data_IF_893080679320
#
_entry.id   IF_893080679320
#
_cell.length_a   1.000
_cell.length_b   1.000
_cell.length_c   1.000
_cell.angle_alpha   90.00
_cell.angle_beta   90.00
_cell.angle_gamma   90.00
#
_symmetry.space_group_name_H-M   'P 1'
#
loop_
_entity.id
_entity.type
_entity.pdbx_description
1 polymer ?
#
# COMPACT_ATOMS: atom_id res chain seq x y z
N UNK A 1 -22.82 -14.25 6.71
CA UNK A 1 -21.88 -15.04 5.32
C UNK A 1 -22.68 -16.24 5.17
N UNK A 2 -22.22 -17.17 6.35
CA UNK A 2 -23.22 -18.51 6.10
C UNK A 2 -24.66 -18.56 5.87
N UNK A 3 -25.45 -18.14 5.91
CA UNK A 3 -26.50 -17.61 5.57
C UNK A 3 -27.23 -17.33 3.88
N UNK A 4 -26.20 -17.01 3.51
CA UNK A 4 -26.11 -16.78 1.96
C UNK A 4 -25.09 -17.58 1.32
N UNK A 5 -24.67 -19.00 2.22
CA UNK A 5 -23.74 -19.95 1.21
C UNK A 5 -25.04 -20.80 0.83
N UNK A 6 -24.64 -21.21 -0.71
CA UNK A 6 -25.80 -22.01 -1.68
C UNK A 6 -26.38 -23.37 -0.72
N UNK A 7 -25.37 -23.72 -0.13
CA UNK A 7 -24.99 -25.11 0.32
C UNK A 7 -25.91 -25.33 1.72
N UNK A 8 -26.28 -24.19 2.58
CA UNK A 8 -27.23 -24.29 3.44
C UNK A 8 -28.81 -24.67 2.88
N UNK A 9 -28.87 -24.40 1.86
CA UNK A 9 -30.31 -24.54 1.16
C UNK A 9 -30.21 -25.48 0.60
N UNK A 10 -31.88 -26.50 0.57
CA UNK A 10 -31.98 -27.29 -0.34
C UNK A 10 -32.38 -27.24 -1.58
N UNK A 11 -32.44 -25.94 -1.90
CA UNK A 11 -32.93 -25.12 -3.30
C UNK A 11 -31.28 -24.60 -4.16
N UNK A 12 -31.06 -24.73 -3.09
CA UNK A 12 -29.71 -23.88 -3.58
C UNK A 12 -29.69 -22.53 -3.34
N UNK A 13 -30.65 -21.72 -3.22
CA UNK A 13 -31.36 -20.59 -3.19
C UNK A 13 -31.73 -19.51 -1.45
N UNK A 14 -30.61 -18.91 -1.41
CA UNK A 14 -30.88 -18.04 -0.02
C UNK A 14 -32.29 -17.76 0.10
N UNK A 15 -33.16 -17.89 0.65
CA UNK A 15 -34.89 -17.24 1.06
C UNK A 15 -34.54 -16.41 1.61
N UNK A 16 -33.42 -15.57 2.18
CA UNK A 16 -33.57 -13.78 2.14
C UNK A 16 -32.95 -13.14 1.32
N UNK A 17 -33.97 -11.92 1.79
CA UNK A 17 -33.02 -10.60 0.72
C UNK A 17 -32.09 -9.81 1.85
N UNK A 18 -30.53 -9.99 1.20
CA UNK A 18 -29.63 -9.39 1.82
C UNK A 18 -29.62 -7.84 1.63
N UNK A 19 -29.54 -6.74 2.13
CA UNK A 19 -29.42 -5.02 2.17
C UNK A 19 -28.44 -4.84 3.05
N UNK A 20 -27.63 -4.59 2.33
CA UNK A 20 -26.40 -3.47 3.06
C UNK A 20 -26.50 -2.11 2.99
N UNK A 21 -26.66 -1.23 3.87
CA UNK A 21 -27.28 0.07 4.29
C UNK A 21 -25.52 0.63 4.82
N UNK A 22 -24.51 0.79 4.06
CA UNK A 22 -23.40 1.84 4.57
C UNK A 22 -23.41 2.98 4.95
N UNK A 23 -22.81 3.84 5.85
CA UNK A 23 -23.07 5.17 6.34
C UNK A 23 -23.02 6.08 5.17
N UNK A 24 -21.95 5.51 4.03
CA UNK A 24 -21.51 6.51 3.34
C UNK A 24 -21.99 5.82 2.14
N UNK A 25 -23.12 6.03 1.19
CA UNK A 25 -23.78 5.87 -0.06
C UNK A 25 -22.11 5.90 -0.74
N UNK A 26 -22.13 6.80 -0.60
CA UNK A 26 -21.51 7.65 -1.94
C UNK A 26 -19.84 8.63 -1.53
N UNK A 27 -18.65 8.38 -1.77
CA UNK A 27 -17.46 9.19 -1.14
C UNK A 27 -17.57 9.69 -2.30
N UNK A 28 -17.10 11.26 -1.47
CA UNK A 28 -16.91 12.38 -2.90
C UNK A 28 -15.34 13.03 -2.19
N UNK A 29 -14.52 14.50 -2.67
CA UNK A 29 -13.35 14.46 -2.98
C UNK A 29 -13.37 15.01 -1.35
N UNK A 30 -14.53 16.01 -1.09
CA UNK A 30 -14.81 16.68 0.08
C UNK A 30 -15.73 15.97 1.28
N UNK A 31 -15.77 15.65 2.51
CA UNK A 31 -16.82 14.83 3.16
C UNK A 31 -17.84 15.76 3.04
N UNK A 32 -17.61 17.17 2.94
CA UNK A 32 -19.10 17.91 3.14
C UNK A 32 -20.05 17.19 1.66
N UNK A 33 -19.54 16.88 1.00
CA UNK A 33 -20.20 16.69 -0.32
C UNK A 33 -20.27 14.98 -0.41
N UNK A 34 -19.68 14.53 1.08
CA UNK A 34 -20.53 12.78 1.33
C UNK A 34 -22.05 12.44 1.16
N UNK A 35 -22.28 11.32 0.69
CA UNK A 35 -23.85 11.26 0.19
C UNK A 35 -24.13 9.90 1.51
N UNK A 36 -24.79 10.25 2.29
CA UNK A 36 -24.66 9.54 3.42
C UNK A 36 -25.94 9.01 3.79
N UNK A 37 -26.64 7.27 4.48
CA UNK A 37 -27.71 6.98 5.10
C UNK A 37 -28.02 7.87 5.40
N UNK A 38 -27.93 8.68 6.41
CA UNK A 38 -28.61 9.80 8.28
C UNK A 38 -28.18 11.52 7.50
N UNK A 39 -28.74 11.35 6.50
CA UNK A 39 -28.67 12.92 6.12
C UNK A 39 -29.15 14.09 6.98
N UNK A 40 -28.94 15.08 6.84
CA UNK A 40 -29.02 16.40 7.93
C UNK A 40 -30.92 16.28 8.02
N UNK A 41 -31.23 16.60 9.15
CA UNK A 41 -32.68 16.29 9.78
C UNK A 41 -33.08 17.88 9.90
N UNK A 42 -34.39 17.79 9.66
CA UNK A 42 -35.08 19.08 10.37
C UNK A 42 -35.67 18.82 11.80
N UNK A 43 -35.31 17.59 12.42
CA UNK A 43 -35.61 17.09 13.92
C UNK A 43 -34.33 16.82 14.28
N UNK A 44 -33.89 16.60 15.35
CA UNK A 44 -33.16 16.17 16.24
C UNK A 44 -33.13 14.42 16.55
N UNK A 45 -32.47 13.95 15.71
CA UNK A 45 -32.37 12.39 15.45
C UNK A 45 -32.83 11.53 16.63
N UNK A 46 -32.63 11.65 17.65
CA UNK A 46 -32.69 10.51 18.87
C UNK A 46 -34.34 11.08 20.00
N UNK A 47 -34.27 12.23 19.64
CA UNK A 47 -35.72 13.15 20.24
C UNK A 47 -34.47 13.72 21.25
N UNK A 48 -32.95 14.11 21.18
CA UNK A 48 -32.50 14.75 22.53
C UNK A 48 -32.90 16.01 22.26
N UNK A 49 -33.90 16.94 23.20
CA UNK A 49 -34.25 18.25 23.02
C UNK A 49 -32.91 18.90 23.22
N UNK A 50 -32.04 18.62 23.63
CA UNK A 50 -30.74 19.54 23.76
C UNK A 50 -29.83 19.24 23.04
N UNK A 51 -30.10 18.52 21.93
CA UNK A 51 -29.37 18.75 20.44
C UNK A 51 -29.34 19.84 19.90
N UNK A 52 -28.41 20.89 19.26
CA UNK A 52 -28.45 22.44 18.54
C UNK A 52 -28.23 22.00 17.17
N UNK A 53 -29.27 22.84 16.63
CA UNK A 53 -29.14 22.59 15.33
C UNK A 53 -27.98 23.15 14.70
N UNK A 54 -27.34 23.06 13.30
CA UNK A 54 -26.46 23.63 12.63
C UNK A 54 -27.10 25.01 12.33
N UNK A 55 -25.93 25.81 11.38
CA UNK A 55 -26.29 26.91 11.03
C UNK A 55 -27.38 27.06 10.19
N UNK A 56 -27.56 26.51 9.68
CA UNK A 56 -29.15 26.38 8.24
C UNK A 56 -30.46 25.61 9.00
N UNK A 57 -30.03 25.49 10.68
CA UNK A 57 -31.35 25.10 11.49
C UNK A 57 -31.74 23.61 11.14
N UNK A 58 -30.61 22.91 10.47
CA UNK A 58 -30.67 21.01 10.40
C UNK A 58 -29.69 20.57 11.75
N UNK A 59 -30.14 19.19 11.92
CA UNK A 59 -29.31 18.10 12.98
C UNK A 59 -28.83 17.62 12.31
N UNK A 60 -27.34 17.41 11.79
CA UNK A 60 -26.27 16.89 11.38
C UNK A 60 -26.16 16.27 12.45
N UNK A 61 -26.50 14.50 12.48
CA UNK A 61 -26.24 13.40 13.24
C UNK A 61 -24.85 12.63 12.59
N UNK A 62 -25.06 11.92 11.64
CA UNK A 62 -23.98 11.39 10.51
C UNK A 62 -24.15 12.08 9.17
N UNK A 63 -23.67 13.42 8.96
CA UNK A 63 -22.96 13.98 7.50
C UNK A 63 -21.90 13.60 7.43
N UNK A 64 -21.51 13.76 6.51
CA UNK A 64 -20.19 13.36 5.56
C UNK A 64 -19.12 13.83 6.80
N UNK A 65 -18.94 15.11 6.94
CA UNK A 65 -17.88 15.94 8.03
C UNK A 65 -17.82 15.04 9.47
N UNK A 66 -19.45 14.92 10.05
CA UNK A 66 -19.65 13.58 11.09
C UNK A 66 -18.17 12.54 11.18
N UNK A 67 -18.85 11.97 9.92
CA UNK A 67 -18.90 10.35 9.46
C UNK A 67 -17.17 10.62 9.15
N UNK A 68 -16.66 11.38 8.34
CA UNK A 68 -15.13 11.49 8.23
C UNK A 68 -14.15 11.80 9.51
N UNK A 69 -14.62 12.83 10.72
CA UNK A 69 -14.22 12.59 11.98
C UNK A 69 -14.14 11.34 12.64
N UNK A 70 -15.61 10.61 12.65
CA UNK A 70 -15.53 9.48 13.15
C UNK A 70 -14.47 8.68 12.53
N UNK A 71 -14.48 8.35 11.20
CA UNK A 71 -13.70 7.25 10.59
C UNK A 71 -11.93 7.59 10.92
N UNK A 72 -11.37 9.17 11.34
CA UNK A 72 -10.29 9.21 12.09
C UNK A 72 -10.46 8.46 13.54
N UNK A 73 -11.67 8.29 14.42
CA UNK A 73 -11.45 7.83 15.29
C UNK A 73 -11.55 6.02 15.59
N UNK A 74 -12.06 5.74 14.70
CA UNK A 74 -12.09 4.11 14.98
C UNK A 74 -11.25 3.38 14.19
N UNK A 75 -11.14 2.03 14.15
CA UNK A 75 -9.98 1.19 13.34
C UNK A 75 -10.80 1.13 12.20
N UNK A 76 -9.48 1.14 11.11
CA UNK A 76 -10.27 1.06 10.02
C UNK A 76 -11.31 -0.79 9.49
N UNK A 77 -10.96 -1.28 10.81
CA UNK A 77 -11.46 -2.79 10.34
C UNK A 77 -13.05 -2.44 11.14
N UNK A 78 -13.27 -1.95 12.33
CA UNK A 78 -14.76 -1.02 12.76
C UNK A 78 -15.13 -0.40 12.02
N UNK A 79 -14.27 0.34 11.63
CA UNK A 79 -15.19 1.48 9.99
C UNK A 79 -15.91 0.48 9.07
N UNK A 80 -15.04 -0.42 8.68
CA UNK A 80 -15.24 -1.57 7.59
C UNK A 80 -16.50 -2.34 7.90
N UNK A 81 -16.64 -3.07 8.95
CA UNK A 81 -17.76 -3.75 9.57
C UNK A 81 -19.23 -2.87 9.84
N UNK A 82 -18.54 -2.09 11.13
CA UNK A 82 -19.79 -0.97 11.62
C UNK A 82 -20.57 0.07 10.98
N UNK A 83 -19.90 0.87 10.19
CA UNK A 83 -20.24 1.65 9.19
C UNK A 83 -20.55 1.72 7.66
N UNK A 84 -19.66 0.91 7.02
CA UNK A 84 -19.64 0.66 5.52
C UNK A 84 -20.40 -0.96 5.78
N UNK A 85 -20.79 -1.73 6.59
CA UNK A 85 -21.22 -3.22 6.77
C UNK A 85 -20.31 -3.62 5.62
N UNK A 86 -19.35 -4.00 5.22
CA UNK A 86 -18.23 -4.46 4.92
C UNK A 86 -17.99 -5.78 5.91
N UNK A 87 -18.15 -6.91 4.99
CA UNK A 87 -17.50 -8.35 5.84
C UNK A 87 -15.84 -7.95 5.90
N UNK A 88 -15.62 -7.90 6.95
CA UNK A 88 -13.90 -8.34 7.67
C UNK A 88 -13.98 -9.34 8.62
N UNK A 89 -13.32 -10.87 7.54
CA UNK A 89 -13.19 -11.75 8.20
C UNK A 89 -11.49 -11.43 9.22
N UNK A 90 -11.88 -12.39 10.38
CA UNK A 90 -10.76 -12.68 11.32
C UNK A 90 -9.42 -13.38 10.49
N UNK A 91 -9.62 -14.21 9.87
CA UNK A 91 -8.97 -15.00 8.58
C UNK A 91 -7.85 -13.99 7.40
N UNK A 92 -8.24 -12.49 7.43
CA UNK A 92 -7.69 -11.76 6.60
C UNK A 92 -6.43 -12.00 6.67
N UNK A 93 -5.76 -12.14 5.49
CA UNK A 93 -5.12 -12.33 5.03
C UNK A 93 -3.67 -10.85 5.21
N UNK A 94 -4.24 -9.54 5.50
CA UNK A 94 -4.10 -8.56 6.26
C UNK A 94 -4.15 -8.01 7.38
N UNK A 95 -4.60 -8.44 8.47
CA UNK A 95 -5.19 -8.39 9.28
C UNK A 95 -5.28 -6.70 9.33
N UNK A 96 -6.53 -6.25 9.89
CA UNK A 96 -6.86 -5.28 10.16
C UNK A 96 -5.37 -4.16 11.39
N UNK A 97 -5.26 -4.99 12.20
CA UNK A 97 -4.53 -4.81 12.99
C UNK A 97 -3.32 -4.68 13.05
N UNK A 98 -2.69 -5.63 12.33
CA UNK A 98 -1.10 -5.80 11.17
C UNK A 98 -1.14 -4.51 10.42
N UNK A 99 -2.08 -4.15 9.67
CA UNK A 99 -1.69 -2.90 8.73
C UNK A 99 -1.87 -1.39 8.96
N UNK A 100 -2.71 -1.71 10.51
CA UNK A 100 -2.61 -0.21 11.45
C UNK A 100 -1.41 0.09 11.90
N UNK A 101 -0.87 -1.04 12.52
CA UNK A 101 0.48 -0.93 13.54
C UNK A 101 1.31 -0.91 12.45
N UNK A 102 1.69 -0.69 10.77
CA UNK A 102 2.59 -0.34 10.25
C UNK A 102 2.48 1.40 9.90
N UNK A 103 1.03 1.95 10.16
CA UNK A 103 0.70 2.98 9.81
C UNK A 103 1.86 4.17 10.42
N UNK A 104 2.39 5.06 9.94
CA UNK A 104 2.83 5.70 10.77
C UNK A 104 2.41 7.35 11.14
N UNK A 105 1.49 7.63 12.15
CA UNK A 105 0.46 8.28 12.21
C UNK A 105 0.79 9.41 12.01
N UNK A 106 2.23 10.15 12.50
CA UNK A 106 3.57 11.11 11.94
C UNK A 106 3.92 11.38 10.81
N UNK A 107 4.26 10.08 10.27
CA UNK A 107 4.57 10.84 8.62
C UNK A 107 3.66 10.87 7.61
N UNK A 108 3.46 12.10 7.20
CA UNK A 108 2.52 12.59 5.86
C UNK A 108 2.75 11.75 4.75
N UNK A 109 1.65 11.23 3.68
CA UNK A 109 2.03 11.53 2.18
C UNK A 109 2.89 12.31 1.57
N UNK A 110 3.86 12.11 0.37
CA UNK A 110 4.61 12.58 -0.25
C UNK A 110 5.97 12.14 0.09
N UNK A 111 6.94 12.58 -0.47
CA UNK A 111 9.12 12.62 -0.51
C UNK A 111 9.05 12.34 1.14
N UNK A 112 9.69 11.76 1.17
CA UNK A 112 10.53 11.76 2.25
C UNK A 112 11.27 12.86 2.20
N UNK A 113 11.30 14.08 3.64
CA UNK A 113 12.60 14.59 3.76
C UNK A 113 13.92 14.95 3.02
N UNK A 114 14.83 16.11 2.72
CA UNK A 114 15.71 16.04 2.13
C UNK A 114 16.74 15.78 3.24
N UNK A 115 17.67 14.77 3.14
CA UNK A 115 18.78 13.94 4.14
C UNK A 115 18.05 12.83 4.69
N UNK A 116 16.57 12.41 4.90
CA UNK A 116 16.24 11.69 5.84
C UNK A 116 16.44 9.92 4.89
N UNK A 117 16.56 9.33 5.79
CA UNK A 117 16.71 7.88 5.54
C UNK A 117 15.60 7.81 4.38
N UNK A 118 15.59 6.74 3.22
CA UNK A 118 14.70 6.66 2.34
C UNK A 118 14.22 8.00 1.20
N UNK A 119 14.68 9.04 1.09
CA UNK A 119 14.59 10.36 0.85
C UNK A 119 14.73 9.34 -1.13
N UNK A 120 13.82 9.47 -1.72
CA UNK A 120 13.88 8.98 -3.24
C UNK A 120 15.44 9.82 -3.74
N UNK A 121 15.80 10.62 -3.89
CA UNK A 121 17.22 11.17 -4.22
C UNK A 121 18.39 10.54 -3.33
N UNK A 122 17.75 10.41 -2.54
CA UNK A 122 19.38 9.48 -1.77
C UNK A 122 19.53 8.26 -2.34
N UNK A 123 21.00 8.26 -2.45
CA UNK A 123 21.65 7.31 -3.08
C UNK A 123 21.66 5.96 -2.33
N UNK A 124 21.21 5.91 -0.90
CA UNK A 124 20.78 4.64 -0.36
C UNK A 124 19.21 4.03 -0.68
N UNK A 125 18.59 5.43 -1.14
CA UNK A 125 16.85 5.27 -1.66
C UNK A 125 16.71 4.39 -2.90
N UNK A 126 15.99 3.16 -3.21
CA UNK A 126 15.41 2.89 -4.09
C UNK A 126 13.91 2.96 -4.56
N UNK A 127 13.26 4.12 -5.55
CA UNK A 127 12.27 4.10 -5.50
C UNK A 127 11.64 3.68 -6.80
N UNK A 128 10.06 2.96 -6.50
CA UNK A 128 9.29 2.01 -7.28
C UNK A 128 8.28 2.63 -7.54
N UNK A 129 7.61 3.20 -8.39
CA UNK A 129 5.83 3.16 -8.59
C UNK A 129 5.48 2.47 -9.41
N UNK A 130 4.67 1.42 -8.48
CA UNK A 130 3.87 0.15 -9.36
C UNK A 130 2.58 1.13 -9.47
N UNK A 131 2.46 0.66 -11.05
CA UNK A 131 0.96 1.49 -11.35
C UNK A 131 0.35 0.18 -11.88
N UNK A 132 -1.22 -0.07 -11.95
CA UNK A 132 -2.07 -0.97 -12.31
C UNK A 132 -2.74 -0.44 -13.19
N UNK A 133 -2.91 -0.20 -14.38
CA UNK A 133 -3.74 0.53 -15.23
C UNK A 133 -4.91 -0.09 -15.71
N UNK A 134 -5.93 0.72 -15.74
CA UNK A 134 -7.56 0.36 -15.94
C UNK A 134 -7.78 1.49 -17.30
N UNK A 135 -8.86 0.48 -17.89
CA UNK A 135 -9.43 1.31 -18.80
C UNK A 135 -10.87 1.46 -18.75
N UNK A 136 -11.41 2.79 -19.25
CA UNK A 136 -13.11 2.90 -19.40
C UNK A 136 -13.51 3.06 -17.41
N UNK A 137 -14.61 2.17 -17.14
CA UNK A 137 -14.96 1.88 -16.37
C UNK A 137 -14.46 1.33 -14.97
N UNK A 138 -13.10 1.10 -14.84
CA UNK A 138 -12.39 0.77 -13.50
C UNK A 138 -11.26 2.13 -12.93
N UNK A 139 -11.18 1.51 -12.08
CA UNK A 139 -10.15 2.64 -11.57
C UNK A 139 -8.52 1.89 -11.73
N UNK A 140 -7.49 2.89 -12.25
CA UNK A 140 -6.40 3.00 -12.06
C UNK A 140 -5.80 3.40 -11.06
N UNK A 141 -4.63 2.63 -10.96
CA UNK A 141 -4.21 2.48 -9.24
C UNK A 141 -2.35 3.12 -9.55
N UNK A 142 -1.86 3.96 -8.61
CA UNK A 142 -0.53 4.38 -8.76
C UNK A 142 -0.19 4.12 -7.25
N UNK A 143 0.87 3.53 -7.08
CA UNK A 143 1.90 3.13 -5.86
C UNK A 143 2.85 3.61 -5.83
N UNK A 144 3.58 4.78 -4.74
CA UNK A 144 4.66 5.25 -4.58
C UNK A 144 5.78 4.21 -3.35
N UNK A 145 6.56 3.79 -3.60
CA UNK A 145 7.53 2.97 -2.44
C UNK A 145 8.62 3.07 -2.48
N UNK A 146 9.55 3.32 -1.61
CA UNK A 146 10.51 3.00 -1.44
C UNK A 146 11.68 2.53 -0.69
N UNK A 147 12.42 1.85 -1.05
CA UNK A 147 13.33 0.46 -0.22
C UNK A 147 14.57 1.47 0.37
N UNK A 148 15.08 1.94 1.47
CA UNK A 148 15.67 1.92 2.22
C UNK A 148 17.02 1.04 2.54
N UNK A 149 18.49 1.00 1.85
CA UNK A 149 19.14 -0.08 1.96
C UNK A 149 20.10 0.20 3.53
N UNK A 150 19.83 1.13 3.83
CA UNK A 150 20.09 1.65 5.18
C UNK A 150 19.74 0.71 6.82
N UNK A 151 18.55 1.35 6.88
CA UNK A 151 17.32 0.56 7.73
C UNK A 151 16.60 -0.59 7.35
N UNK A 152 16.85 -0.82 6.02
CA UNK A 152 15.83 -2.18 5.48
C UNK A 152 14.51 -1.91 5.00
N UNK A 153 14.30 -0.95 5.43
CA UNK A 153 12.48 -0.47 5.35
C UNK A 153 11.93 -0.23 3.85
N UNK A 154 10.91 -0.46 3.91
CA UNK A 154 10.20 0.02 2.58
C UNK A 154 9.61 0.80 3.33
N UNK A 155 9.17 1.98 2.34
CA UNK A 155 8.82 3.16 2.81
C UNK A 155 7.34 3.39 1.38
N UNK A 156 6.31 3.09 2.15
CA UNK A 156 5.28 3.83 1.39
C UNK A 156 5.05 5.00 1.17
N UNK A 157 5.04 6.06 0.01
CA UNK A 157 5.21 7.00 0.03
C UNK A 157 3.94 7.97 -0.37
N UNK A 158 3.15 7.55 -1.59
CA UNK A 158 1.96 7.72 -1.78
C UNK A 158 0.67 6.66 -2.22
N UNK A 159 -0.03 6.78 -2.25
CA UNK A 159 -1.24 5.97 -3.30
C UNK A 159 -2.39 6.89 -3.75
N UNK A 160 -2.49 6.96 -5.07
CA UNK A 160 -3.54 7.32 -5.72
C UNK A 160 -4.57 6.83 -6.51
N UNK A 161 -5.79 6.37 -6.27
CA UNK A 161 -6.63 5.63 -6.71
C UNK A 161 -8.02 6.36 -7.90
N UNK A 162 -7.57 6.48 -9.29
CA UNK A 162 -8.09 7.28 -9.89
C UNK A 162 -9.44 6.68 -11.02
N UNK A 163 -10.68 6.81 -10.57
CA UNK A 163 -12.10 6.42 -11.11
C UNK A 163 -12.06 7.50 -12.85
N UNK A 164 -12.84 6.65 -14.08
CA UNK A 164 -12.83 6.92 -15.19
C UNK A 164 -11.32 7.68 -15.81
N UNK A 165 -10.40 6.62 -15.89
CA UNK A 165 -9.11 7.12 -16.29
C UNK A 165 -9.33 7.02 -18.20
N UNK A 166 -8.64 8.37 -18.06
CA UNK A 166 -8.38 8.36 -19.58
C UNK A 166 -7.09 8.27 -20.34
N UNK A 167 -6.97 8.51 -21.37
CA UNK A 167 -5.47 8.33 -21.64
C UNK A 167 -4.20 9.32 -21.10
N UNK A 168 -4.90 10.60 -21.39
CA UNK A 168 -4.68 12.01 -20.93
C UNK A 168 -4.23 12.12 -19.27
N UNK A 169 -5.34 11.64 -18.59
CA UNK A 169 -5.19 11.79 -16.83
C UNK A 169 -4.38 10.49 -16.32
N UNK A 170 -4.18 9.39 -17.13
CA UNK A 170 -2.96 8.53 -16.66
C UNK A 170 -1.64 8.84 -17.21
N UNK A 171 -1.40 9.34 -18.05
CA UNK A 171 0.33 10.33 -18.97
C UNK A 171 0.07 11.42 -17.39
N UNK A 172 -1.14 12.15 -17.63
CA UNK A 172 -0.35 13.42 -16.50
C UNK A 172 0.08 13.25 -15.07
N UNK A 173 -0.79 11.66 -14.34
CA UNK A 173 -0.45 10.93 -13.31
C UNK A 173 1.00 10.47 -13.34
N UNK A 174 1.51 9.78 -14.52
CA UNK A 174 2.66 9.16 -14.36
C UNK A 174 3.60 10.83 -14.60
N UNK A 175 2.85 11.56 -15.00
CA UNK A 175 4.66 12.58 -15.43
C UNK A 175 4.45 13.24 -13.36
N UNK A 176 3.23 13.36 -13.10
CA UNK A 176 3.04 13.73 -11.59
C UNK A 176 4.10 13.21 -10.54
N UNK A 177 4.15 11.72 -10.72
CA UNK A 177 4.60 10.72 -9.81
C UNK A 177 6.30 10.63 -10.23
N UNK A 178 6.40 10.84 -10.90
CA UNK A 178 7.37 10.91 -11.57
C UNK A 178 8.60 12.12 -11.52
N UNK A 179 7.84 13.45 -11.47
CA UNK A 179 8.49 14.60 -10.56
C UNK A 179 9.01 14.41 -9.42
N UNK A 180 7.70 14.15 -8.75
CA UNK A 180 7.25 14.23 -7.07
C UNK A 180 8.02 13.13 -6.57
N UNK A 181 8.19 11.99 -7.23
CA UNK A 181 8.84 11.24 -6.54
C UNK A 181 10.10 10.63 -6.65
N UNK A 182 10.60 11.11 -8.11
CA UNK A 182 12.40 10.56 -8.98
C UNK A 182 12.49 9.22 -8.82
N UNK A 183 11.46 8.43 -9.35
CA UNK A 183 11.39 6.95 -9.18
C UNK A 183 12.37 6.36 -10.04
N UNK A 184 13.28 4.92 -10.17
CA UNK A 184 14.54 4.51 -10.06
C UNK A 184 13.60 3.83 -11.66
N UNK A 185 12.09 3.31 -10.89
CA UNK A 185 11.82 2.27 -11.64
C UNK A 185 9.64 2.81 -11.86
N UNK A 186 9.38 2.64 -13.14
CA UNK A 186 7.99 2.83 -13.35
C UNK A 186 7.66 1.05 -13.88
N UNK A 187 6.82 0.36 -12.95
CA UNK A 187 6.35 -0.90 -13.12
C UNK A 187 5.23 -0.98 -13.27
N UNK A 188 4.57 -1.23 -14.68
CA UNK A 188 3.30 -1.45 -15.14
C UNK A 188 2.87 -2.82 -15.36
N UNK A 189 1.64 -2.96 -14.79
CA UNK A 189 0.98 -4.30 -15.69
C UNK A 189 0.19 -4.19 -17.07
N UNK A 190 0.85 -5.51 -17.60
CA UNK A 190 0.74 -5.45 -19.28
C UNK A 190 0.01 -7.16 -19.36
N UNK A 191 -1.29 -6.88 -19.53
CA UNK A 191 -2.42 -7.94 -19.37
C UNK A 191 -3.03 -7.18 -21.03
N UNK A 192 -2.74 -8.78 -21.73
CA UNK A 192 -3.88 -8.19 -22.73
C UNK A 192 -3.68 -6.12 -23.95
N UNK A 193 -4.60 -5.86 -22.77
CA UNK A 193 -5.11 -4.58 -23.79
C UNK A 193 -3.55 -3.67 -23.12
N UNK A 194 -3.35 -3.81 -22.40
CA UNK A 194 -2.05 -2.76 -21.35
C UNK A 194 -0.42 -2.63 -22.14
N UNK A 195 -0.49 -3.68 -23.12
CA UNK A 195 0.59 -3.72 -23.96
C UNK A 195 1.14 -2.15 -24.70
N UNK A 196 -0.15 -1.31 -25.10
CA UNK A 196 0.41 -0.03 -25.17
C UNK A 196 1.55 0.77 -24.81
N UNK A 197 1.32 0.47 -23.36
CA UNK A 197 2.35 1.05 -22.48
C UNK A 197 3.79 0.60 -22.40
N UNK A 198 3.76 -0.59 -22.71
CA UNK A 198 5.03 -1.27 -23.19
C UNK A 198 5.94 -1.21 -24.45
N UNK A 199 5.18 -0.23 -25.26
CA UNK A 199 5.03 0.01 -27.18
C UNK A 199 5.39 1.77 -27.16
N UNK A 200 5.08 2.03 -25.67
CA UNK A 200 5.22 3.95 -26.29
C UNK A 200 6.40 4.54 -25.88
N UNK A 201 7.10 4.68 -27.11
CA UNK A 201 8.17 5.46 -27.35
C UNK A 201 8.47 6.65 -26.77
N UNK A 202 7.41 7.32 -26.35
CA UNK A 202 8.20 8.64 -26.41
C UNK A 202 7.39 8.48 -24.38
N UNK A 203 6.69 7.89 -24.39
CA UNK A 203 6.96 7.77 -22.58
C UNK A 203 8.21 6.91 -22.45
N UNK A 204 8.84 6.43 -22.65
CA UNK A 204 10.01 5.46 -22.20
C UNK A 204 10.66 7.10 -22.67
N UNK A 205 11.15 7.28 -23.46
CA UNK A 205 12.14 8.37 -24.00
C UNK A 205 12.01 9.50 -22.85
N UNK A 206 10.39 10.11 -22.54
CA UNK A 206 10.58 10.91 -21.51
C UNK A 206 10.87 10.63 -19.98
N UNK A 207 10.45 9.25 -19.79
CA UNK A 207 10.98 8.71 -18.55
C UNK A 207 12.12 8.70 -18.33
N UNK A 208 13.12 8.10 -19.49
CA UNK A 208 14.89 7.91 -19.52
C UNK A 208 15.42 9.23 -19.10
N UNK A 209 14.79 10.63 -19.60
CA UNK A 209 15.25 11.90 -18.75
C UNK A 209 15.13 12.57 -17.28
N UNK A 210 14.25 11.89 -16.79
CA UNK A 210 14.26 11.72 -15.64
C UNK A 210 15.05 10.02 -14.99
N UNK A 211 15.92 9.50 -15.72
CA UNK A 211 16.55 8.49 -14.72
C UNK A 211 15.75 7.19 -14.85
N UNK A 212 14.50 7.35 -14.56
CA UNK A 212 13.21 6.28 -14.57
C UNK A 212 13.14 5.35 -15.61
N UNK A 213 13.14 4.33 -15.38
CA UNK A 213 13.07 2.79 -16.38
C UNK A 213 11.45 2.18 -15.96
N UNK A 214 11.23 1.66 -17.54
CA UNK A 214 9.65 1.42 -17.51
C UNK A 214 9.96 -0.27 -17.36
N UNK A 215 9.46 -0.89 -16.82
CA UNK A 215 9.40 -2.55 -16.03
C UNK A 215 8.02 -3.07 -16.37
N UNK A 216 7.89 -3.66 -17.23
CA UNK A 216 6.42 -4.74 -17.50
C UNK A 216 6.45 -5.57 -16.43
N UNK A 217 5.32 -5.46 -15.94
CA UNK A 217 4.95 -6.88 -15.46
C UNK A 217 3.74 -7.31 -15.88
N UNK A 218 3.84 -8.85 -15.98
CA UNK A 218 3.13 -10.02 -16.82
C UNK A 218 2.22 -10.71 -15.26
N UNK A 219 0.91 -10.12 -14.54
CA UNK A 219 0.40 -10.64 -13.78
C UNK A 219 -0.77 -11.80 -14.41
N UNK A 220 -0.23 -13.27 -13.61
CA UNK A 220 -0.69 -14.35 -14.04
C UNK A 220 -1.48 -15.08 -12.76
N UNK A 221 -1.05 -16.01 -12.41
CA UNK A 221 -1.45 -17.08 -11.49
C UNK A 221 -0.43 -16.87 -10.43
N UNK A 222 0.90 -15.66 -10.42
CA UNK A 222 1.73 -15.44 -9.78
C UNK A 222 1.37 -14.36 -8.43
N UNK A 223 0.38 -13.98 -8.72
CA UNK A 223 -0.26 -13.17 -7.81
C UNK A 223 -0.82 -13.93 -6.65
N UNK A 224 -1.51 -15.41 -6.67
CA UNK A 224 -1.53 -16.04 -5.64
C UNK A 224 -0.49 -16.53 -5.24
N UNK A 225 0.68 -16.68 -5.68
CA UNK A 225 1.77 -17.47 -4.75
C UNK A 225 2.08 -17.14 -3.56
N UNK A 226 2.44 -18.18 -2.80
CA UNK A 226 2.37 -17.89 -1.50
C UNK A 226 3.70 -17.57 -1.02
N UNK A 227 4.31 -17.44 -1.68
CA UNK A 227 5.93 -16.75 -1.37
C UNK A 227 6.36 -15.00 -1.98
N UNK A 228 5.63 -15.08 -3.09
CA UNK A 228 6.09 -14.25 -3.91
C UNK A 228 4.41 -13.28 -4.23
N UNK A 229 3.63 -13.96 -4.22
CA UNK A 229 2.05 -13.41 -4.49
C UNK A 229 1.62 -12.27 -3.64
N UNK A 230 0.40 -11.93 -3.70
CA UNK A 230 -0.27 -10.17 -2.83
C UNK A 230 0.21 -10.66 -1.73
N UNK A 231 -0.35 -11.89 -1.03
CA UNK A 231 -0.13 -12.54 0.19
C UNK A 231 1.24 -12.45 0.83
N UNK A 232 2.39 -12.20 0.34
CA UNK A 232 3.49 -12.30 0.77
C UNK A 232 3.83 -10.75 1.38
N UNK A 233 3.06 -10.09 0.95
CA UNK A 233 3.29 -8.08 1.84
C UNK A 233 2.64 -8.70 3.25
N UNK A 234 1.91 -9.10 3.51
CA UNK A 234 1.71 -9.10 5.07
C UNK A 234 2.54 -9.96 5.94
N UNK A 235 3.57 -11.24 5.44
CA UNK A 235 4.87 -11.52 6.08
C UNK A 235 6.24 -10.57 6.24
N UNK A 236 5.69 -9.11 5.26
CA UNK A 236 6.60 -7.89 5.53
C UNK A 236 6.00 -7.00 6.35
N UNK A 237 5.03 -6.95 6.93
CA UNK A 237 4.22 -6.21 7.95
C UNK A 237 4.96 -6.60 9.43
N UNK A 238 4.16 -8.01 9.25
CA UNK A 238 4.53 -8.90 10.44
C UNK A 238 4.29 -9.97 10.49
N UNK A 239 4.24 -10.96 11.51
CA UNK A 239 3.73 -12.31 12.11
C UNK A 239 3.17 -12.53 13.20
N UNK A 240 2.58 -13.29 12.79
CA UNK A 240 1.27 -14.02 14.48
C UNK A 240 2.26 -14.89 14.77
N UNK A 241 2.58 -14.76 16.05
CA UNK A 241 2.82 -15.70 16.71
C UNK A 241 1.83 -16.00 18.31
N UNK A 242 1.47 -16.57 18.61
CA UNK A 242 0.55 -17.33 19.65
C UNK A 242 -0.55 -16.54 19.64
N UNK A 243 -1.40 -16.59 18.78
CA UNK A 243 -2.22 -15.06 18.33
C UNK A 243 -2.10 -13.79 18.63
N UNK A 244 -0.87 -13.36 19.12
CA UNK A 244 -0.25 -12.18 18.92
C UNK A 244 0.59 -12.02 17.68
N UNK A 245 0.26 -10.54 17.06
CA UNK A 245 0.72 -9.93 15.88
C UNK A 245 2.08 -9.16 16.13
N UNK A 246 2.89 -9.77 15.71
CA UNK A 246 4.11 -9.36 16.10
C UNK A 246 4.66 -8.52 14.67
N UNK A 247 4.98 -7.10 14.37
CA UNK A 247 5.06 -6.55 13.57
C UNK A 247 6.64 -6.45 13.26
N UNK A 248 7.06 -6.81 12.25
CA UNK A 248 8.35 -6.46 11.43
C UNK A 248 8.89 -5.50 10.92
N UNK A 249 8.52 -4.29 11.03
CA UNK A 249 8.59 -2.98 10.78
C UNK A 249 9.26 -2.91 9.75
N UNK A 250 9.10 -3.77 8.48
CA UNK A 250 9.59 -3.69 7.71
C UNK A 250 8.75 -2.98 6.47
N UNK A 251 7.69 -2.71 6.56
CA UNK A 251 6.61 -2.16 5.63
C UNK A 251 6.25 -0.76 6.53
N UNK A 252 6.40 0.35 5.97
CA UNK A 252 5.81 1.85 6.90
C UNK A 252 4.63 2.47 5.63
N UNK A 253 3.33 2.66 6.26
CA UNK A 253 2.78 3.62 5.62
C UNK A 253 2.63 4.77 6.09
N UNK A 254 2.16 6.03 5.42
CA UNK A 254 2.21 7.23 6.07
C UNK A 254 0.41 7.18 6.00
N UNK A 255 0.58 8.41 6.81
CA UNK A 255 -0.93 8.59 7.61
C UNK A 255 -1.84 8.58 6.80
N UNK A 256 -3.19 7.83 6.58
CA UNK A 256 -4.26 8.29 5.37
C UNK A 256 -4.85 9.90 6.02
N UNK A 257 -4.46 10.69 6.81
CA UNK A 257 -5.08 11.85 6.94
C UNK A 257 -4.87 12.65 5.66
N UNK A 258 -5.88 12.67 5.12
CA UNK A 258 -5.63 13.87 3.73
C UNK A 258 -5.67 13.03 2.17
N UNK A 259 -5.19 12.20 2.41
CA UNK A 259 -5.16 10.82 1.13
C UNK A 259 -6.20 10.12 0.79
N UNK A 260 -7.22 10.44 0.05
CA UNK A 260 -8.23 9.34 -0.06
C UNK A 260 -7.38 7.82 -0.83
N UNK A 261 -6.74 7.84 -1.77
CA UNK A 261 -5.52 7.23 -2.33
C UNK A 261 -5.12 6.19 -1.15
N UNK A 262 -4.36 6.53 0.00
CA UNK A 262 -4.25 6.04 1.12
C UNK A 262 -5.20 5.29 1.89
N UNK A 263 -5.85 5.75 1.90
CA UNK A 263 -6.98 5.18 2.81
C UNK A 263 -7.79 3.89 2.10
N UNK A 264 -8.08 4.43 0.66
CA UNK A 264 -8.23 3.95 0.03
C UNK A 264 -7.32 1.87 -0.22
N UNK A 265 -5.53 2.31 -0.13
CA UNK A 265 -5.13 1.41 -0.22
C UNK A 265 -5.18 0.75 0.94
N UNK A 266 -5.36 1.19 2.68
CA UNK A 266 -5.26 0.59 3.29
C UNK A 266 -6.92 -0.16 3.55
N UNK A 267 -7.52 0.34 2.90
CA UNK A 267 -9.32 -0.24 3.00
C UNK A 267 -8.86 -1.62 2.30
N UNK A 268 -8.43 -1.75 0.83
CA UNK A 268 -8.26 -2.66 0.13
C UNK A 268 -7.38 -4.09 0.78
N UNK A 269 -6.19 -3.44 1.40
CA UNK A 269 -5.58 -4.35 2.04
C UNK A 269 -6.12 -4.87 2.84
N UNK A 270 -7.05 -4.52 4.21
CA UNK A 270 -7.15 -5.17 4.83
C UNK A 270 -8.73 -6.13 4.42
N UNK A 271 -9.50 -5.81 3.31
CA UNK A 271 -10.34 -6.58 2.51
C UNK A 271 -9.93 -7.56 1.61
N UNK A 272 -8.59 -7.56 1.23
CA UNK A 272 -7.93 -8.47 0.43
C UNK A 272 -8.02 -10.22 0.41
N UNK A 273 -8.39 -10.69 -0.39
CA UNK A 273 -8.68 -12.31 -0.39
C UNK A 273 -8.24 -12.19 -1.70
N UNK A 274 -7.80 -13.56 -1.66
CA UNK A 274 -7.56 -14.73 -3.41
C UNK A 274 -8.80 -14.77 -4.32
N UNK A 275 -10.01 -14.38 -3.61
CA UNK A 275 -10.76 -14.81 -4.72
C UNK A 275 -12.09 -13.22 -4.91
N UNK A 276 -11.20 -12.10 -4.20
CA UNK A 276 -12.12 -11.38 -3.81
C UNK A 276 -12.52 -10.29 -5.57
N UNK A 277 -13.68 -10.27 -5.66
CA UNK A 277 -13.93 -9.72 -7.06
C UNK A 277 -14.36 -8.39 -7.01
N UNK A 278 -14.03 -7.55 -5.99
CA UNK A 278 -14.38 -6.16 -5.22
C UNK A 278 -12.77 -5.45 -5.80
N UNK A 279 -12.52 -4.30 -5.65
CA UNK A 279 -11.59 -3.15 -5.78
C UNK A 279 -10.36 -3.94 -5.54
N UNK A 280 -9.57 -4.10 -5.71
CA UNK A 280 -8.06 -4.51 -5.63
C UNK A 280 -6.88 -3.47 -6.34
N UNK A 281 -6.96 -2.93 -7.29
CA UNK A 281 -6.27 -2.24 -8.01
C UNK A 281 -4.68 -1.28 -6.95
N UNK A 282 -5.27 -0.72 -6.10
CA UNK A 282 -4.18 0.12 -5.22
C UNK A 282 -3.37 -1.23 -4.76
N UNK A 283 -3.58 -2.38 -3.91
CA UNK A 283 -3.20 -3.44 -3.47
C UNK A 283 -2.17 -4.26 -4.77
N UNK A 284 -3.05 -4.36 -6.12
CA UNK A 284 -1.68 -4.67 -7.11
C UNK A 284 -0.65 -4.08 -7.88
N UNK A 285 -1.38 -2.42 -7.62
CA UNK A 285 -0.22 -1.39 -7.41
C UNK A 285 1.24 -1.29 -6.90
N UNK A 286 0.58 -1.32 -5.27
CA UNK A 286 1.75 -1.58 -4.12
C UNK A 286 2.33 -3.00 -4.71
N UNK A 287 1.57 -4.13 -4.52
CA UNK A 287 2.51 -4.73 -4.90
C UNK A 287 3.53 -5.31 -6.27
N UNK A 288 2.85 -4.64 -6.93
CA UNK A 288 4.13 -4.40 -8.59
C UNK A 288 5.49 -3.31 -7.87
N UNK A 289 5.39 -2.71 -6.57
CA UNK A 289 6.18 -2.06 -6.58
C UNK A 289 7.06 -2.53 -5.86
N UNK A 290 6.30 -3.13 -4.36
CA UNK A 290 6.75 -4.10 -3.48
C UNK A 290 7.73 -5.51 -3.86
N UNK A 291 7.23 -6.10 -5.22
CA UNK A 291 8.31 -7.11 -5.42
C UNK A 291 9.91 -6.79 -5.76
N UNK A 292 9.88 -5.64 -6.73
CA UNK A 292 10.94 -4.84 -6.88
C UNK A 292 12.05 -4.59 -5.31
N UNK A 293 11.47 -3.78 -4.53
CA UNK A 293 11.66 -3.29 -2.91
C UNK A 293 12.13 -4.48 -2.43
N UNK A 294 11.55 -6.16 -2.52
CA UNK A 294 11.78 -7.24 -1.83
C UNK A 294 13.15 -7.70 -2.58
N UNK A 295 13.21 -7.89 -3.98
CA UNK A 295 14.21 -8.48 -4.55
C UNK A 295 15.78 -7.72 -4.15
N UNK A 296 15.15 -5.88 -3.94
CA UNK A 296 16.72 -5.62 -3.38
C UNK A 296 16.95 -5.91 -2.25
N UNK A 297 16.18 -5.84 -1.15
CA UNK A 297 16.46 -6.33 0.14
C UNK A 297 16.94 -7.65 0.42
N UNK A 298 16.28 -8.30 -0.71
CA UNK A 298 17.25 -9.54 -0.69
C UNK A 298 18.97 -10.23 -1.05
N UNK A 299 19.12 -9.10 -2.12
CA UNK A 299 20.09 -8.95 -2.48
C UNK A 299 21.35 -8.09 -1.40
N UNK A 300 20.68 -6.84 -0.69
CA UNK A 300 21.21 -6.70 0.13
C UNK A 300 21.70 -7.78 1.65
N UNK A 301 21.18 -8.20 1.84
CA UNK A 301 20.91 -9.46 3.08
C UNK A 301 21.91 -10.45 2.43
N UNK A 302 22.00 -10.90 1.27
CA UNK A 302 23.41 -11.61 0.60
C UNK A 302 24.56 -11.04 0.88
N UNK A 303 24.44 -9.73 0.50
CA UNK A 303 25.69 -9.67 0.45
C UNK A 303 26.47 -8.94 1.95
N UNK A 304 25.64 -8.63 2.69
CA UNK A 304 25.97 -8.85 4.21
C UNK A 304 26.42 -9.77 4.58
N UNK A 305 25.86 -10.83 4.48
CA UNK A 305 25.83 -12.14 4.92
C UNK A 305 27.40 -12.84 4.47
N UNK A 306 27.35 -12.81 3.54
CA UNK A 306 29.16 -12.75 2.43
C UNK A 306 30.05 -11.87 3.02
N UNK A 307 29.71 -10.30 3.54
CA UNK A 307 31.06 -9.96 3.99
C UNK A 307 30.83 -10.50 5.14
N UNK A 308 30.32 -10.74 6.16
CA UNK A 308 30.49 -10.88 8.00
C UNK A 308 30.52 -12.34 7.75
N UNK A 309 30.79 -13.42 6.81
CA UNK A 309 31.17 -14.40 6.99
C UNK A 309 33.26 -14.50 6.30
N UNK A 310 33.53 -13.25 6.07
CA UNK A 310 34.82 -13.13 5.19
C UNK A 310 35.29 -12.53 6.29
N UNK A 311 35.49 -11.52 7.55
CA UNK A 311 35.67 -11.18 8.65
C UNK A 311 35.51 -12.12 9.59
N UNK A 312 34.35 -12.86 9.65
CA UNK A 312 34.49 -13.91 10.34
C UNK A 312 35.36 -14.90 10.43
N UNK A 313 35.85 -15.46 9.08
CA UNK A 313 36.96 -16.33 8.62
C UNK A 313 38.42 -15.90 9.26
N UNK A 314 38.68 -13.86 8.49
CA UNK A 314 39.80 -13.65 8.42
C UNK A 314 39.94 -13.49 10.18
N UNK A 315 39.07 -13.28 11.18
CA UNK A 315 39.10 -13.02 12.50
C UNK A 315 39.79 -14.33 13.33
N UNK A 316 39.16 -15.63 12.71
CA UNK A 316 39.53 -17.13 13.06
C UNK A 316 41.08 -17.06 12.58
N UNK A 317 41.67 -16.69 11.38
CA UNK A 317 42.67 -16.95 10.84
C UNK A 317 43.83 -16.38 11.94
N UNK A 318 43.51 -14.98 12.02
CA UNK A 318 44.24 -14.15 13.03
C UNK A 318 44.25 -14.79 14.39
N UNK A 319 43.56 -15.24 14.57
CA UNK A 319 43.42 -15.62 16.18
C UNK A 319 43.91 -16.86 16.32
N UNK A 320 44.02 -17.62 15.02
CA UNK A 320 45.38 -18.62 15.20
C UNK A 320 46.60 -18.52 14.67
N UNK A 321 46.99 -17.27 14.49
CA UNK A 321 48.18 -16.73 14.33
C UNK A 321 48.87 -16.77 12.96
N UNK A 322 48.10 -17.13 11.81
CA UNK A 322 47.98 -17.73 10.74
C UNK A 322 48.12 -16.67 9.76
N UNK A 323 47.35 -15.51 9.98
CA UNK A 323 47.51 -14.03 9.77
C UNK A 323 47.63 -12.99 10.60
N UNK A 324 48.39 -12.03 10.17
CA UNK A 324 48.63 -10.13 10.71
C UNK A 324 47.39 -9.54 10.13
N UNK A 325 46.57 -9.35 11.30
CA UNK A 325 45.29 -8.72 11.25
C UNK A 325 45.17 -7.12 10.33
N UNK A 326 46.80 -6.68 10.83
CA UNK A 326 47.02 -5.51 10.18
C UNK A 326 47.58 -5.29 9.08
N UNK A 327 48.29 -6.26 8.69
CA UNK A 327 48.32 -6.34 7.52
C UNK A 327 47.63 -6.77 6.39
N UNK A 328 46.12 -7.57 6.45
CA UNK A 328 45.12 -8.15 5.84
C UNK A 328 44.24 -6.75 6.23
N UNK A 329 44.28 -5.88 6.67
CA UNK A 329 43.65 -4.60 6.89
C UNK A 329 43.81 -3.43 5.60
N UNK A 330 45.52 -3.32 5.83
CA UNK A 330 46.34 -2.85 4.64
C UNK A 330 45.50 -3.51 3.17
N UNK A 331 46.00 -4.61 3.03
CA UNK A 331 45.49 -5.21 1.33
C UNK A 331 43.75 -4.99 0.96
N UNK A 332 43.38 -5.18 2.15
CA UNK A 332 41.74 -4.80 1.81
C UNK A 332 41.95 -3.00 1.68
N UNK A 333 42.66 -2.29 1.96
CA UNK A 333 42.06 -0.93 1.81
C UNK A 333 42.83 -0.75 0.12
N UNK A 334 43.98 -0.91 0.06
CA UNK A 334 44.53 -1.35 -1.49
C UNK A 334 43.49 -1.69 -2.68
N UNK A 335 43.03 -2.89 -2.22
CA UNK A 335 42.40 -3.48 -3.09
C UNK A 335 40.78 -2.55 -3.33
N UNK A 336 40.45 -1.62 -2.49
CA UNK A 336 39.50 -0.84 -2.27
C UNK A 336 39.37 0.38 -2.41
N UNK A 337 40.64 0.73 -2.60
CA UNK A 337 40.67 2.34 -2.47
C UNK A 337 42.17 2.62 -3.70
N UNK A 338 42.73 1.43 -4.21
CA UNK A 338 43.89 1.31 -5.10
C UNK A 338 43.97 1.49 -6.35
#
# INVERSE_FOLDING_TARGET
>A
KELRNPKHWSNGKCPFTYMAMPAVLEFRKKPEDWVTLWPKSDHPWDGDEDELPDEQGLFPKWDGPSLFKRRGEVTPSTWALVYQQEDVEEDSIFPPALVQACIKGTRRRGPLKPGAVGHPNSVEGYTVVGFDPAMGRGHAAFVAMTYNRIDGKMYVLDCENMSDPTPQKIRGMIEEFVIKYNPNELRVEINAHQKAYELDTDLRQWLSQYGCSLKPHFTQKNKWDTSHGVASMSTMMGTMHDGVFQKNNTIEFPSSEGSEGVKALIQQLITWKPETKGKTDCVMAMWFAFLRCRELMQQSTVISRYADNRWATRAQLAKRGTVNLDLALQEQWQEQFG
#
